data_IF_064520855588
#
_entry.id   IF_064520855588
#
_cell.length_a   1.000
_cell.length_b   1.000
_cell.length_c   1.000
_cell.angle_alpha   90.00
_cell.angle_beta   90.00
_cell.angle_gamma   90.00
#
_symmetry.space_group_name_H-M   'P 1'
#
loop_
_entity.id
_entity.type
_entity.pdbx_description
1 polymer ?
#
# COMPACT_ATOMS: atom_id res chain seq x y z
N UNK A 1 20.72 8.11 -19.45
CA UNK A 1 19.50 7.53 -20.67
C UNK A 1 18.34 8.23 -20.07
N UNK A 2 17.46 8.64 -21.19
CA UNK A 2 16.15 9.19 -20.65
C UNK A 2 15.22 8.13 -20.71
N UNK A 3 14.25 7.88 -19.50
CA UNK A 3 13.45 7.06 -19.34
C UNK A 3 12.47 6.42 -20.65
N UNK A 4 12.26 5.78 -21.47
CA UNK A 4 11.10 5.60 -22.25
C UNK A 4 9.78 5.55 -21.48
N UNK A 5 8.92 5.60 -22.71
CA UNK A 5 7.32 5.40 -21.67
C UNK A 5 7.16 4.17 -21.45
N UNK A 6 7.21 3.24 -21.96
CA UNK A 6 7.55 2.13 -21.18
C UNK A 6 7.98 1.30 -20.04
N UNK A 7 9.20 2.18 -19.77
CA UNK A 7 9.90 1.95 -17.79
C UNK A 7 8.95 2.97 -17.32
N UNK A 8 8.12 3.95 -17.82
CA UNK A 8 6.90 5.19 -16.99
C UNK A 8 6.04 3.98 -16.55
N UNK A 9 5.53 3.32 -18.11
CA UNK A 9 4.47 2.69 -17.42
C UNK A 9 4.71 1.34 -16.56
N UNK A 10 5.72 0.68 -16.39
CA UNK A 10 6.30 -0.31 -15.74
C UNK A 10 6.09 0.10 -14.19
N UNK A 11 6.85 1.31 -13.99
CA UNK A 11 7.02 2.20 -12.80
C UNK A 11 5.35 2.35 -12.13
N UNK A 12 4.73 2.75 -13.10
CA UNK A 12 3.10 2.76 -12.89
C UNK A 12 2.51 1.51 -12.35
N UNK A 13 2.99 0.17 -13.35
CA UNK A 13 2.51 -0.82 -12.62
C UNK A 13 2.77 -1.11 -11.23
N UNK A 14 3.89 -1.16 -11.26
CA UNK A 14 4.40 -1.53 -9.58
C UNK A 14 3.97 -1.06 -8.98
N UNK A 15 3.46 0.37 -9.05
CA UNK A 15 2.98 1.46 -7.73
C UNK A 15 1.06 1.11 -7.82
N UNK A 16 0.92 0.99 -8.79
CA UNK A 16 -0.66 0.30 -9.27
C UNK A 16 -0.90 -1.12 -7.88
N UNK A 17 0.18 -1.95 -8.78
CA UNK A 17 -0.22 -3.94 -8.19
C UNK A 17 0.10 -3.03 -6.26
N UNK A 18 0.77 -2.69 -5.92
CA UNK A 18 1.32 -2.61 -4.78
C UNK A 18 -0.32 -1.27 -4.18
N UNK A 19 -0.67 -0.56 -4.70
CA UNK A 19 -2.06 0.07 -4.08
C UNK A 19 -3.15 -1.06 -4.31
N UNK A 20 -3.27 -1.81 -5.10
CA UNK A 20 -4.29 -2.99 -4.73
C UNK A 20 -4.62 -4.13 -4.07
N UNK A 21 -2.71 -4.67 -3.73
CA UNK A 21 -2.41 -4.72 -2.89
C UNK A 21 -2.35 -4.21 -1.07
N UNK A 22 -2.22 -3.26 -1.06
CA UNK A 22 -3.05 -2.52 -0.15
C UNK A 22 -4.35 -2.49 0.34
N UNK A 23 -4.91 -1.77 -1.03
CA UNK A 23 -6.87 -2.07 -0.91
C UNK A 23 -7.13 -3.32 0.15
N UNK A 24 -6.96 -4.81 -0.97
CA UNK A 24 -7.02 -5.65 -0.28
C UNK A 24 -6.67 -6.16 1.63
N UNK A 25 -5.00 -6.07 1.50
CA UNK A 25 -4.92 -6.05 3.21
C UNK A 25 -5.71 -5.20 4.06
N UNK A 26 -5.84 -3.75 3.75
CA UNK A 26 -6.37 -3.50 4.45
C UNK A 26 -8.39 -3.07 4.96
N UNK A 27 -8.59 -3.59 4.05
CA UNK A 27 -9.81 -4.21 3.96
C UNK A 27 -10.63 -5.47 4.89
N UNK A 28 -8.96 -6.14 4.82
CA UNK A 28 -9.43 -7.86 5.71
C UNK A 28 -8.58 -7.30 7.12
N UNK A 29 -7.88 -6.64 7.11
CA UNK A 29 -7.76 -6.05 8.70
C UNK A 29 -8.46 -5.41 9.28
N UNK A 30 -9.52 -4.26 8.37
CA UNK A 30 -10.64 -3.37 8.82
C UNK A 30 -11.88 -4.61 9.29
N UNK A 31 -12.34 -5.90 8.27
CA UNK A 31 -13.11 -7.37 8.48
C UNK A 31 -12.76 -7.49 10.09
N UNK A 32 -11.56 -8.10 10.09
CA UNK A 32 -10.94 -9.16 11.38
C UNK A 32 -10.89 -8.31 12.75
N UNK A 33 -10.74 -6.70 13.02
CA UNK A 33 -10.46 -6.15 13.88
C UNK A 33 -11.32 -5.73 15.04
N UNK A 34 -11.10 -6.16 16.53
CA UNK A 34 -12.27 -5.94 17.15
C UNK A 34 -12.45 -4.39 17.20
N UNK A 35 -10.95 -3.43 17.79
CA UNK A 35 -11.28 -2.03 18.10
C UNK A 35 -12.00 -1.48 16.66
N UNK A 36 -12.58 -0.83 17.06
CA UNK A 36 -13.88 0.47 16.49
C UNK A 36 -12.70 1.03 15.68
N UNK A 37 -11.91 1.38 16.52
CA UNK A 37 -10.74 2.84 16.08
C UNK A 37 -10.11 2.14 14.33
N UNK A 38 -9.35 1.51 15.03
CA UNK A 38 -8.43 0.51 14.16
C UNK A 38 -9.51 0.07 13.09
N UNK A 39 -10.61 -0.54 13.20
CA UNK A 39 -11.52 -0.61 12.05
C UNK A 39 -12.06 0.85 11.01
N UNK A 40 -11.80 1.89 11.73
CA UNK A 40 -12.19 3.10 10.78
C UNK A 40 -11.14 3.16 9.78
N UNK A 41 -9.57 3.17 10.97
CA UNK A 41 -8.28 3.44 10.42
C UNK A 41 -7.85 2.57 9.10
N UNK A 42 -8.26 1.33 9.06
CA UNK A 42 -7.98 0.29 8.01
C UNK A 42 -8.79 0.29 6.94
N UNK A 43 -9.94 0.73 7.51
CA UNK A 43 -11.22 0.84 6.11
C UNK A 43 -10.93 2.24 5.24
N UNK A 44 -10.45 3.15 6.09
CA UNK A 44 -10.03 4.48 5.68
C UNK A 44 -8.65 4.74 4.87
N UNK A 45 -7.74 3.40 5.06
CA UNK A 45 -6.44 3.23 4.35
C UNK A 45 -6.58 2.54 3.00
N UNK A 46 -7.90 1.50 3.18
CA UNK A 46 -8.43 0.72 2.00
C UNK A 46 -8.84 1.50 1.15
N UNK A 47 -9.73 3.07 1.29
CA UNK A 47 -9.78 3.50 0.32
C UNK A 47 -8.86 4.52 -0.12
N UNK A 48 -8.02 5.45 0.47
CA UNK A 48 -6.89 5.59 0.04
C UNK A 48 -5.86 4.96 -1.12
N UNK A 49 -5.69 3.55 -0.85
CA UNK A 49 -5.05 2.73 -1.68
C UNK A 49 -5.96 2.22 -2.43
N UNK A 50 -7.30 3.08 -2.98
CA UNK A 50 -8.13 2.41 -4.15
C UNK A 50 -8.26 3.44 -4.92
N UNK A 51 -8.26 4.76 -4.28
CA UNK A 51 -8.13 5.92 -4.92
C UNK A 51 -6.69 5.88 -5.64
N UNK A 52 -5.28 5.59 -4.84
CA UNK A 52 -4.51 5.78 -5.45
C UNK A 52 -4.23 4.99 -6.79
N UNK A 53 -4.80 3.61 -6.90
CA UNK A 53 -5.03 2.56 -7.32
C UNK A 53 -5.22 2.81 -9.32
N UNK A 54 -6.66 3.67 -8.49
CA UNK A 54 -7.57 4.43 -10.06
C UNK A 54 -6.62 5.42 -10.88
N UNK A 55 -5.98 6.21 -9.97
CA UNK A 55 -5.04 7.78 -10.46
C UNK A 55 -4.31 6.99 -11.72
N UNK A 56 -3.40 5.83 -10.66
CA UNK A 56 -2.40 5.19 -11.45
C UNK A 56 -2.63 4.66 -12.12
N UNK A 57 -3.92 4.28 -12.95
CA UNK A 57 -4.42 3.10 -13.79
C UNK A 57 -4.96 4.24 -14.96
N UNK A 58 -5.45 5.63 -14.73
CA UNK A 58 -5.53 6.70 -15.26
C UNK A 58 -4.76 6.92 -16.18
N UNK A 59 -3.32 7.22 -15.57
CA UNK A 59 -1.99 7.01 -15.83
C UNK A 59 -1.36 6.45 -16.96
N UNK A 60 -1.36 4.73 -16.86
CA UNK A 60 -1.00 4.07 -17.19
C UNK A 60 -2.01 3.89 -18.98
N UNK A 61 -3.03 3.93 -18.98
CA UNK A 61 -4.53 4.22 -20.12
C UNK A 61 -3.73 5.13 -20.98
N UNK A 62 -3.81 6.31 -20.02
CA UNK A 62 -2.85 7.43 -20.49
C UNK A 62 -1.60 7.59 -21.95
N UNK A 63 -1.01 6.72 -20.91
CA UNK A 63 0.25 6.32 -21.59
C UNK A 63 0.28 5.41 -22.58
N UNK A 64 -1.00 4.49 -22.70
CA UNK A 64 -0.86 3.63 -23.99
C UNK A 64 -1.05 2.38 -23.51
N UNK A 65 -0.55 2.16 -22.19
CA UNK A 65 0.05 1.19 -21.22
C UNK A 65 -1.51 0.04 -20.80
N UNK A 66 -1.23 -0.78 -20.97
CA UNK A 66 -2.13 -1.92 -20.16
C UNK A 66 -2.30 -1.82 -18.39
N UNK A 67 -2.81 -1.59 -17.89
CA UNK A 67 -2.95 -1.47 -16.23
C UNK A 67 -2.62 -2.99 -15.81
N UNK A 68 -2.05 -3.17 -14.94
CA UNK A 68 -1.76 -4.67 -14.54
C UNK A 68 -3.10 -4.49 -13.54
N UNK A 69 -3.33 -5.86 -13.39
CA UNK A 69 -4.95 -6.60 -13.00
C UNK A 69 -4.91 -6.62 -12.06
N UNK A 70 -4.02 -6.50 -10.93
CA UNK A 70 -3.90 -6.95 -9.54
C UNK A 70 -3.45 -8.40 -9.21
N UNK A 71 -2.68 -8.50 -8.47
CA UNK A 71 -2.33 -10.41 -7.90
C UNK A 71 -1.14 -11.49 -8.86
N UNK A 72 -0.16 -10.07 -9.56
CA UNK A 72 0.93 -10.96 -9.47
C UNK A 72 1.42 -11.77 -8.84
N UNK A 73 2.04 -13.12 -9.48
CA UNK A 73 2.67 -13.81 -8.86
C UNK A 73 4.09 -13.42 -7.50
N UNK A 74 3.75 -12.05 -7.26
CA UNK A 74 4.72 -11.16 -5.84
C UNK A 74 3.78 -10.94 -5.25
N UNK A 75 2.60 -11.90 -4.88
CA UNK A 75 1.93 -11.86 -4.17
C UNK A 75 2.40 -12.49 -2.25
N UNK A 76 3.17 -11.53 -2.52
CA UNK A 76 4.12 -11.49 -0.90
C UNK A 76 2.25 -11.60 0.04
N UNK A 77 1.46 -10.80 -0.47
CA UNK A 77 0.10 -10.54 0.68
C UNK A 77 -0.71 -12.11 0.71
N UNK A 78 -0.03 -13.27 -0.51
CA UNK A 78 -0.96 -14.29 -0.04
C UNK A 78 -0.32 -15.42 1.05
N UNK A 79 0.96 -14.69 1.61
CA UNK A 79 1.63 -15.77 2.46
C UNK A 79 1.58 -14.80 4.05
N UNK A 80 1.68 -13.82 3.26
CA UNK A 80 1.49 -12.65 5.16
C UNK A 80 0.40 -12.80 5.84
N UNK A 81 -0.93 -13.30 4.44
CA UNK A 81 -2.57 -13.21 4.96
C UNK A 81 -2.82 -14.55 5.75
N UNK A 82 -2.02 -15.91 5.41
CA UNK A 82 -2.05 -17.06 5.80
C UNK A 82 -1.52 -17.48 7.64
N UNK A 83 -0.62 -15.79 7.98
CA UNK A 83 0.16 -15.47 9.17
C UNK A 83 -0.79 -14.49 9.89
N UNK A 84 -1.50 -14.37 9.73
CA UNK A 84 -2.42 -13.11 10.58
C UNK A 84 -4.01 -14.52 10.83
N UNK A 85 -4.73 -15.18 9.80
CA UNK A 85 -5.36 -16.17 10.37
C UNK A 85 -4.70 -16.90 11.30
N UNK A 86 -3.67 -16.98 11.52
CA UNK A 86 -3.52 -17.96 12.74
C UNK A 86 -3.77 -17.46 14.82
N UNK A 87 -3.14 -15.76 14.56
CA UNK A 87 -3.63 -15.24 16.20
C UNK A 87 -4.78 -15.03 16.58
N UNK A 88 -6.22 -15.38 16.64
CA UNK A 88 -6.78 -14.91 17.39
C UNK A 88 -6.58 -15.15 18.83
N UNK A 89 -6.47 -13.74 19.21
CA UNK A 89 -6.33 -13.22 21.17
C UNK A 89 -5.98 -11.80 21.18
N UNK A 90 -5.70 -11.18 22.19
CA UNK A 90 -5.14 -9.97 22.70
C UNK A 90 -3.72 -9.85 21.72
N UNK A 91 -2.70 -10.66 21.62
CA UNK A 91 -1.78 -10.28 20.55
C UNK A 91 -2.08 -10.42 19.54
N UNK A 92 -3.33 -10.10 18.90
CA UNK A 92 -3.77 -9.99 17.38
C UNK A 92 -3.78 -8.57 17.18
N UNK A 93 -4.15 -7.49 17.60
CA UNK A 93 -3.94 -6.06 17.02
C UNK A 93 -2.52 -5.77 17.14
N UNK A 94 -1.45 -5.95 18.08
CA UNK A 94 -0.11 -5.66 17.79
C UNK A 94 -0.06 -6.67 16.60
N UNK A 95 0.25 -7.46 16.52
CA UNK A 95 0.91 -8.40 15.84
C UNK A 95 0.44 -7.79 14.10
N UNK A 96 -1.27 -7.49 14.44
CA UNK A 96 -1.86 -7.37 13.20
C UNK A 96 -1.40 -5.85 12.21
N UNK A 97 -0.86 -5.21 13.69
CA UNK A 97 -0.15 -3.27 13.40
C UNK A 97 1.14 -3.73 12.58
N UNK A 98 2.26 -4.58 12.90
CA UNK A 98 3.66 -5.25 12.58
C UNK A 98 3.29 -5.48 11.51
N UNK A 99 2.45 -6.55 10.81
CA UNK A 99 2.40 -6.90 9.32
C UNK A 99 2.12 -5.66 8.65
N UNK A 100 1.18 -4.62 9.31
CA UNK A 100 0.55 -3.84 8.30
C UNK A 100 1.44 -2.90 8.13
N UNK A 101 3.04 -2.41 9.54
CA UNK A 101 3.83 -1.97 9.01
C UNK A 101 4.88 -2.11 8.18
N UNK A 102 4.86 -3.45 8.40
CA UNK A 102 5.68 -3.65 7.15
C UNK A 102 5.56 -4.09 5.65
N UNK A 103 4.49 -4.06 5.81
CA UNK A 103 3.87 -3.73 4.01
C UNK A 103 3.26 -2.20 3.32
N UNK A 104 3.35 -1.21 4.73
CA UNK A 104 3.65 0.15 4.53
C UNK A 104 5.14 0.44 4.51
N UNK A 105 6.44 -0.51 4.77
CA UNK A 105 7.31 0.56 4.51
C UNK A 105 7.73 -0.50 3.37
N UNK A 106 7.58 -1.28 2.84
CA UNK A 106 7.35 -1.70 1.45
C UNK A 106 6.76 -0.97 0.52
N UNK A 107 5.74 -0.42 0.72
CA UNK A 107 4.77 0.81 -0.11
C UNK A 107 5.55 1.94 -0.48
N UNK A 108 6.32 2.41 1.41
CA UNK A 108 7.01 3.81 0.67
C UNK A 108 8.26 3.44 0.21
N UNK A 109 8.83 2.37 0.56
CA UNK A 109 10.21 2.07 -0.76
C UNK A 109 9.79 1.82 -2.11
N UNK A 110 8.72 1.26 -2.37
CA UNK A 110 8.25 1.79 -4.03
C UNK A 110 8.38 3.04 -4.40
N UNK A 111 7.70 4.19 -3.71
CA UNK A 111 7.44 5.01 -4.23
C UNK A 111 8.59 5.46 -4.14
N UNK A 112 9.45 5.56 -2.91
CA UNK A 112 10.93 6.43 -3.14
C UNK A 112 11.71 5.86 -4.26
N UNK A 113 11.70 4.69 -4.82
CA UNK A 113 12.02 4.28 -5.84
C UNK A 113 11.87 4.57 -7.34
N UNK A 114 10.35 4.36 -7.56
CA UNK A 114 9.24 5.41 -8.17
C UNK A 114 10.14 6.69 -8.84
N UNK A 115 10.17 7.22 -7.65
CA UNK A 115 10.44 8.76 -7.46
C UNK A 115 11.92 8.92 -8.34
N UNK A 116 13.37 7.92 -8.04
CA UNK A 116 14.62 7.89 -8.23
C UNK A 116 14.14 7.76 -9.95
N UNK A 117 13.12 7.63 -10.88
CA UNK A 117 13.29 7.18 -12.12
C UNK A 117 12.97 8.94 -12.75
N UNK A 118 13.87 8.84 -13.77
CA UNK A 118 13.50 9.95 -14.79
C UNK A 118 11.58 10.13 -15.22
N UNK A 119 10.89 10.63 -14.75
CA UNK A 119 9.76 10.89 -14.86
C UNK A 119 9.00 11.94 -15.62
N UNK A 120 8.41 11.81 -16.45
CA UNK A 120 7.45 13.35 -16.47
C UNK A 120 6.89 14.29 -15.70
N UNK A 121 6.75 15.03 -15.92
CA UNK A 121 6.81 16.20 -14.68
C UNK A 121 5.10 15.95 -14.01
N UNK A 122 3.92 15.80 -14.82
CA UNK A 122 2.99 15.61 -14.00
C UNK A 122 3.12 13.72 -13.54
N UNK A 123 3.45 13.22 -14.05
CA UNK A 123 3.45 11.75 -13.20
C UNK A 123 4.33 11.64 -12.09
N UNK A 124 5.47 12.54 -12.01
CA UNK A 124 6.23 12.94 -10.97
C UNK A 124 5.44 13.28 -9.97
N UNK A 125 4.90 14.29 -10.08
CA UNK A 125 3.79 15.41 -9.41
C UNK A 125 2.65 14.00 -8.53
N UNK A 126 2.07 13.13 -9.26
CA UNK A 126 1.19 12.36 -8.71
C UNK A 126 2.22 11.07 -7.73
N UNK A 127 3.09 10.81 -7.96
CA UNK A 127 3.96 9.74 -7.31
C UNK A 127 4.37 11.07 -6.15
N UNK A 128 4.62 12.49 -5.71
CA UNK A 128 5.30 12.36 -5.05
C UNK A 128 4.00 12.70 -3.68
N UNK A 129 2.68 13.23 -4.89
CA UNK A 129 1.82 13.61 -3.69
C UNK A 129 1.37 11.72 -3.10
N UNK A 130 1.28 10.69 -4.05
CA UNK A 130 0.82 9.45 -2.73
C UNK A 130 2.10 9.10 -2.38
N UNK A 131 3.18 9.63 -2.18
CA UNK A 131 4.67 9.33 -1.64
C UNK A 131 4.19 9.45 -0.14
N UNK A 132 3.93 10.70 -0.40
CA UNK A 132 3.47 11.28 0.84
C UNK A 132 2.37 11.09 1.42
N UNK A 133 1.07 10.69 1.36
CA UNK A 133 0.01 9.58 1.87
C UNK A 133 0.46 8.59 2.27
N UNK A 134 1.60 7.41 1.77
CA UNK A 134 2.15 6.67 1.91
C UNK A 134 2.86 6.63 2.77
N UNK A 135 3.44 7.44 2.98
CA UNK A 135 4.26 8.15 4.38
C UNK A 135 3.90 8.28 5.89
N UNK A 136 2.36 8.85 5.48
CA UNK A 136 2.06 9.44 6.94
C UNK A 136 0.99 8.10 7.17
N UNK A 137 0.63 7.22 6.53
CA UNK A 137 0.15 6.30 6.52
C UNK A 137 0.81 5.64 7.65
N UNK A 138 1.95 5.30 6.62
CA UNK A 138 3.62 4.42 7.46
C UNK A 138 2.93 4.66 8.98
N UNK A 139 3.82 6.40 9.14
CA UNK A 139 3.85 6.96 10.84
C UNK A 139 2.36 6.54 11.70
N UNK A 140 1.43 6.47 10.74
CA UNK A 140 0.16 6.36 11.78
C UNK A 140 -0.17 5.00 11.99
N UNK A 141 0.71 4.26 11.17
CA UNK A 141 0.37 2.47 11.78
C UNK A 141 1.65 2.14 12.78
N UNK A 142 2.37 2.70 12.45
CA UNK A 142 3.76 2.65 13.37
C UNK A 142 3.60 3.02 15.05
N UNK A 143 2.94 4.10 14.77
CA UNK A 143 2.34 5.16 16.38
C UNK A 143 1.28 3.98 17.01
N UNK A 144 0.27 3.51 16.13
CA UNK A 144 -0.53 2.64 16.86
C UNK A 144 -0.10 1.41 17.11
N UNK A 145 0.74 0.72 16.65
CA UNK A 145 1.55 -0.27 16.72
C UNK A 145 2.19 -0.04 17.94
N UNK A 146 2.85 1.01 18.31
CA UNK A 146 3.62 1.05 19.43
C UNK A 146 2.65 1.33 20.53
N UNK A 147 1.87 1.98 20.13
CA UNK A 147 0.70 2.10 21.60
C UNK A 147 -0.27 0.91 22.18
N UNK A 148 -0.23 -0.27 21.10
CA UNK A 148 -0.66 -1.67 21.04
C UNK A 148 0.26 -2.22 22.02
N UNK A 149 1.61 -2.33 21.91
CA UNK A 149 2.46 -2.91 22.55
C UNK A 149 2.78 -2.35 24.04
N UNK A 150 2.67 -0.99 24.28
CA UNK A 150 2.56 -0.02 25.13
C UNK A 150 1.80 -0.40 26.72
N UNK A 151 0.36 -1.09 25.78
CA UNK A 151 -0.68 -1.28 26.24
C UNK A 151 -0.96 -3.06 26.59
N UNK A 152 -0.16 -3.98 26.45
CA UNK A 152 -0.08 -5.45 26.17
C UNK A 152 1.29 -5.71 27.76
#
# INVERSE_FOLDING_TARGET
MAQTTNDVIDTLNDLLENSRDGEYGFRLCAEEVENSSLRTTFSTRAAECAQAARELEEVVIRLGGKPADGGTASGALHRGWVHVKGAVGANSEESMLEECERGEDAAVARYRKALQQDLPADVRALIERQAQGAQKNHDQIKRLRDEARAAS
#
